data_IF_372704535167
#
_entry.id   IF_372704535167
#
_cell.length_a   1.000
_cell.length_b   1.000
_cell.length_c   1.000
_cell.angle_alpha   90.00
_cell.angle_beta   90.00
_cell.angle_gamma   90.00
#
_symmetry.space_group_name_H-M   'P 1'
#
loop_
_entity.id
_entity.type
_entity.pdbx_description
1 polymer ?
#
# COMPACT_ATOMS: atom_id res chain seq x y z
N UNK A 1 -31.25 73.55 26.33
CA UNK A 1 -31.37 72.47 26.09
C UNK A 1 -31.09 71.78 24.78
N UNK A 2 -31.88 71.93 24.02
CA UNK A 2 -32.19 71.22 22.99
C UNK A 2 -31.34 71.00 21.74
N UNK A 3 -30.35 71.24 22.08
CA UNK A 3 -28.90 71.26 20.79
C UNK A 3 -28.39 70.42 21.32
N UNK A 4 -28.39 69.62 22.45
CA UNK A 4 -27.38 68.27 22.71
C UNK A 4 -28.29 66.99 22.27
N UNK A 5 -29.43 67.09 21.73
CA UNK A 5 -30.27 66.10 21.27
C UNK A 5 -29.84 65.46 19.96
N UNK A 6 -30.41 66.42 19.21
CA UNK A 6 -29.48 66.41 17.66
C UNK A 6 -28.22 66.01 17.48
N UNK A 7 -27.04 66.19 18.59
CA UNK A 7 -25.56 65.66 18.03
C UNK A 7 -25.95 63.94 18.20
N UNK A 8 -26.46 64.12 19.32
CA UNK A 8 -26.45 62.14 19.68
C UNK A 8 -26.73 61.57 18.53
N UNK A 9 -28.08 62.24 17.76
CA UNK A 9 -29.22 61.07 16.87
C UNK A 9 -28.35 61.21 15.56
N UNK A 10 -26.91 61.88 15.45
CA UNK A 10 -26.45 61.57 14.06
C UNK A 10 -24.77 60.83 14.40
N UNK A 11 -24.26 61.22 15.43
CA UNK A 11 -23.31 60.03 15.89
C UNK A 11 -23.69 58.65 16.15
N UNK A 12 -24.84 58.11 16.49
CA UNK A 12 -25.16 57.04 16.35
C UNK A 12 -25.26 56.24 15.00
N UNK A 13 -26.09 56.63 13.70
CA UNK A 13 -25.95 56.68 12.88
C UNK A 13 -24.93 56.08 11.86
N UNK A 14 -23.90 56.97 11.83
CA UNK A 14 -22.76 56.92 11.61
C UNK A 14 -21.82 55.78 11.84
N UNK A 15 -21.81 55.16 13.42
CA UNK A 15 -21.26 54.12 13.99
C UNK A 15 -22.22 53.00 13.70
N UNK A 16 -23.24 53.05 13.57
CA UNK A 16 -24.08 51.48 13.12
C UNK A 16 -24.10 51.17 11.61
N UNK A 17 -23.73 52.65 10.77
CA UNK A 17 -23.29 52.06 8.87
C UNK A 17 -21.99 51.30 8.85
N UNK A 18 -20.63 51.71 9.91
CA UNK A 18 -19.65 51.28 9.97
C UNK A 18 -19.86 50.03 10.72
N UNK A 19 -20.39 49.25 11.70
CA UNK A 19 -20.70 48.45 12.60
C UNK A 19 -21.57 47.12 11.29
N UNK A 20 -22.74 47.77 10.31
CA UNK A 20 -23.41 46.90 9.07
C UNK A 20 -22.16 46.54 8.32
N UNK A 21 -21.42 47.59 7.77
CA UNK A 21 -20.25 47.37 6.75
C UNK A 21 -18.88 46.68 6.98
N UNK A 22 -18.70 46.69 8.77
CA UNK A 22 -17.83 45.84 8.94
C UNK A 22 -18.27 43.89 8.89
N UNK A 23 -19.58 44.22 9.82
CA UNK A 23 -20.46 42.68 9.87
C UNK A 23 -20.25 41.91 8.48
N UNK A 24 -21.07 42.93 7.35
CA UNK A 24 -20.77 42.45 6.00
C UNK A 24 -19.69 42.02 5.49
N UNK A 25 -18.36 42.71 5.64
CA UNK A 25 -17.09 42.31 5.37
C UNK A 25 -16.29 40.80 5.83
N UNK A 26 -16.54 40.76 7.04
CA UNK A 26 -16.29 39.65 7.59
C UNK A 26 -17.46 38.37 7.57
N UNK A 27 -18.67 38.46 7.04
CA UNK A 27 -19.35 37.76 6.35
C UNK A 27 -18.53 37.00 5.33
N UNK A 28 -18.61 38.04 4.08
CA UNK A 28 -17.83 37.86 3.28
C UNK A 28 -16.56 37.32 2.95
N UNK A 29 -15.52 37.51 3.74
CA UNK A 29 -14.23 36.78 3.84
C UNK A 29 -14.80 35.24 4.34
N UNK A 30 -14.96 35.52 5.58
CA UNK A 30 -15.77 33.81 6.00
C UNK A 30 -16.53 32.92 4.45
N UNK A 31 -17.80 33.51 3.62
CA UNK A 31 -18.08 33.14 2.88
C UNK A 31 -17.41 32.83 1.53
N UNK A 32 -16.25 33.42 1.60
CA UNK A 32 -14.87 33.33 0.48
C UNK A 32 -14.22 32.61 0.79
N UNK A 33 -13.97 32.19 2.36
CA UNK A 33 -12.75 31.27 2.75
C UNK A 33 -13.74 29.81 2.54
N UNK A 34 -15.00 29.74 2.82
CA UNK A 34 -15.25 28.53 3.04
C UNK A 34 -16.11 27.98 1.57
N UNK A 35 -16.16 29.20 0.79
CA UNK A 35 -16.10 28.51 -0.89
C UNK A 35 -14.92 28.04 -1.47
N UNK A 36 -13.98 28.40 -0.79
CA UNK A 36 -12.79 28.05 -1.57
C UNK A 36 -11.96 27.16 -1.00
N UNK A 37 -12.67 26.67 0.43
CA UNK A 37 -12.13 25.40 1.22
C UNK A 37 -13.50 24.23 0.36
N UNK A 38 -14.01 24.17 0.59
CA UNK A 38 -15.28 23.47 -0.63
C UNK A 38 -15.05 23.35 -1.88
N UNK A 39 -14.21 24.66 -2.93
CA UNK A 39 -14.02 23.71 -4.02
C UNK A 39 -12.56 23.14 -4.61
N UNK A 40 -11.42 23.57 -3.09
CA UNK A 40 -9.85 22.87 -2.89
C UNK A 40 -10.42 21.41 -2.97
N UNK A 41 -11.36 20.82 -1.57
CA UNK A 41 -11.99 20.27 -1.33
C UNK A 41 -12.91 18.89 -2.76
N UNK A 42 -13.55 20.03 -3.25
CA UNK A 42 -13.58 19.18 -4.73
C UNK A 42 -13.16 18.75 -5.55
N UNK A 43 -11.90 19.83 -5.96
CA UNK A 43 -11.29 19.25 -6.31
C UNK A 43 -9.93 18.41 -6.36
N UNK A 44 -9.40 18.40 -4.53
CA UNK A 44 -8.85 17.35 -4.39
C UNK A 44 -9.96 16.21 -4.34
N UNK A 45 -11.20 15.86 -4.19
CA UNK A 45 -11.95 14.68 -4.59
C UNK A 45 -11.82 14.05 -5.99
N UNK A 46 -11.85 14.99 -7.33
CA UNK A 46 -11.28 14.72 -8.44
C UNK A 46 -10.45 14.15 -8.55
N UNK A 47 -9.50 14.59 -8.06
CA UNK A 47 -7.58 14.35 -8.30
C UNK A 47 -7.57 12.74 -7.93
N UNK A 48 -7.81 12.67 -6.37
CA UNK A 48 -7.91 10.94 -5.96
C UNK A 48 -8.83 10.28 -6.96
N UNK A 49 -10.12 10.61 -7.44
CA UNK A 49 -10.90 9.70 -8.54
C UNK A 49 -9.82 9.38 -9.75
N UNK A 50 -9.45 10.36 -10.10
CA UNK A 50 -8.31 10.16 -11.36
C UNK A 50 -7.29 8.91 -10.78
N UNK A 51 -6.61 8.97 -9.91
CA UNK A 51 -5.79 7.90 -9.71
C UNK A 51 -6.34 6.61 -9.47
N UNK A 52 -7.91 6.75 -9.11
CA UNK A 52 -8.38 5.19 -8.74
C UNK A 52 -9.45 4.74 -10.10
N UNK A 53 -9.34 5.35 -11.17
CA UNK A 53 -9.20 5.26 -12.64
C UNK A 53 -7.77 4.80 -13.37
N UNK A 54 -6.86 4.91 -12.88
CA UNK A 54 -5.77 4.72 -13.77
C UNK A 54 -5.30 3.16 -13.48
N UNK A 55 -5.55 3.17 -11.95
CA UNK A 55 -4.79 1.56 -11.58
C UNK A 55 -5.72 0.28 -12.53
N UNK A 56 -7.28 0.53 -13.07
CA UNK A 56 -7.89 -0.16 -13.58
C UNK A 56 -8.01 0.15 -14.94
N UNK A 57 -7.42 0.75 -15.65
CA UNK A 57 -7.58 1.36 -17.07
C UNK A 57 -6.20 0.42 -17.90
N UNK A 58 -5.53 -0.46 -17.53
CA UNK A 58 -4.66 -0.94 -18.32
C UNK A 58 -4.72 -2.50 -18.18
N UNK A 59 -5.82 -2.69 -18.55
CA UNK A 59 -6.77 -4.06 -19.08
C UNK A 59 -7.28 -4.25 -20.35
N UNK A 60 -7.31 -4.75 -21.46
CA UNK A 60 -7.28 -5.07 -22.26
C UNK A 60 -6.49 -4.50 -23.86
N UNK A 61 -5.38 -4.97 -23.91
CA UNK A 61 -4.85 -5.94 -25.25
C UNK A 61 -4.18 -7.05 -25.12
N UNK A 62 -4.62 -8.03 -24.87
CA UNK A 62 -4.36 -9.53 -24.61
C UNK A 62 -4.42 -10.32 -25.85
N UNK A 63 -3.59 -10.66 -26.39
CA UNK A 63 -3.59 -12.26 -27.49
C UNK A 63 -3.41 -13.10 -26.85
N UNK A 64 -3.92 -14.54 -27.95
CA UNK A 64 -4.08 -15.54 -27.28
C UNK A 64 -3.00 -16.34 -25.99
N UNK A 65 -1.46 -16.14 -26.20
CA UNK A 65 -0.77 -16.47 -25.05
C UNK A 65 -1.26 -15.99 -23.61
N UNK A 66 -2.26 -15.04 -23.96
CA UNK A 66 -2.51 -14.11 -22.19
C UNK A 66 -3.39 -14.98 -21.09
N UNK A 67 -4.17 -16.37 -21.98
CA UNK A 67 -5.19 -16.90 -20.88
C UNK A 67 -4.36 -17.63 -20.12
N UNK A 68 -3.55 -17.67 -20.65
CA UNK A 68 -2.17 -18.94 -19.76
C UNK A 68 -1.64 -18.12 -18.14
N UNK A 69 -1.36 -16.60 -18.88
CA UNK A 69 -1.24 -15.84 -17.88
C UNK A 69 -1.75 -15.40 -16.72
N UNK A 70 -3.24 -15.29 -17.55
CA UNK A 70 -4.41 -14.93 -16.68
C UNK A 70 -4.24 -15.58 -15.62
N UNK A 71 -4.68 -17.24 -16.10
CA UNK A 71 -4.29 -18.44 -15.10
C UNK A 71 -3.40 -18.34 -14.23
N UNK A 72 -2.04 -18.17 -14.46
CA UNK A 72 -1.21 -17.92 -13.63
C UNK A 72 -1.57 -16.96 -12.51
N UNK A 73 -1.91 -15.86 -12.92
CA UNK A 73 -2.18 -14.67 -12.44
C UNK A 73 -3.28 -15.01 -11.10
N UNK A 74 -4.14 -15.73 -11.14
CA UNK A 74 -5.49 -15.63 -10.49
C UNK A 74 -4.92 -17.27 -9.44
N UNK A 75 -3.67 -18.33 -9.87
CA UNK A 75 -3.65 -19.02 -9.00
C UNK A 75 -2.03 -18.74 -7.82
N UNK A 76 -1.22 -17.50 -8.51
CA UNK A 76 -0.50 -16.74 -7.96
C UNK A 76 -0.73 -16.34 -6.02
N UNK A 77 -1.88 -15.95 -5.89
CA UNK A 77 -2.04 -16.16 -4.29
C UNK A 77 -2.35 -17.02 -3.61
N UNK A 78 -2.80 -18.22 -4.45
CA UNK A 78 -2.64 -20.03 -3.49
C UNK A 78 -1.58 -19.97 -3.33
N UNK A 79 -0.27 -19.94 -4.59
CA UNK A 79 0.83 -20.37 -4.53
C UNK A 79 1.76 -19.56 -2.84
N UNK A 80 1.83 -18.08 -2.96
CA UNK A 80 2.15 -17.27 -2.15
C UNK A 80 1.68 -17.67 -0.89
N UNK A 81 0.28 -18.15 -0.38
CA UNK A 81 0.31 -18.47 0.51
C UNK A 81 0.66 -20.17 1.05
N UNK A 82 0.75 -21.39 -0.01
CA UNK A 82 1.05 -22.23 0.89
C UNK A 82 2.73 -22.61 0.85
N UNK A 83 3.69 -21.76 -0.02
CA UNK A 83 4.65 -22.14 0.05
C UNK A 83 5.79 -21.90 0.88
N UNK A 84 5.46 -21.26 1.93
CA UNK A 84 5.78 -21.19 3.21
C UNK A 84 5.22 -22.76 3.95
N UNK A 85 4.42 -23.00 3.96
CA UNK A 85 3.79 -23.82 4.58
C UNK A 85 5.27 -25.55 4.00
N UNK A 86 5.05 -25.39 2.57
CA UNK A 86 5.78 -25.88 2.03
C UNK A 86 7.47 -26.63 2.12
N UNK A 87 7.72 -25.28 2.02
CA UNK A 87 8.84 -25.17 2.45
C UNK A 87 9.43 -25.64 4.00
N UNK A 88 8.51 -25.64 5.01
CA UNK A 88 8.76 -26.15 6.46
C UNK A 88 8.12 -27.59 6.35
N UNK A 89 7.17 -28.28 6.04
CA UNK A 89 7.24 -29.81 5.21
C UNK A 89 8.29 -30.08 4.89
N UNK A 90 9.03 -29.54 3.78
CA UNK A 90 10.66 -29.94 3.14
C UNK A 90 11.88 -29.74 3.95
N UNK A 91 11.56 -29.09 5.26
CA UNK A 91 12.82 -28.23 6.28
C UNK A 91 12.59 -30.03 7.15
N UNK A 92 11.64 -30.02 7.71
CA UNK A 92 11.37 -31.54 8.59
C UNK A 92 11.31 -32.92 7.85
N UNK A 93 11.21 -32.88 6.94
CA UNK A 93 11.50 -34.03 5.95
C UNK A 93 12.93 -34.57 5.95
N UNK A 94 13.67 -32.90 5.66
CA UNK A 94 15.27 -33.12 6.02
C UNK A 94 16.11 -33.35 7.16
N UNK A 95 15.23 -32.59 8.02
CA UNK A 95 15.43 -32.91 9.61
C UNK A 95 15.66 -34.19 9.97
N UNK A 96 14.09 -35.26 9.60
CA UNK A 96 14.32 -36.12 10.07
C UNK A 96 14.77 -37.50 9.25
N UNK A 97 15.80 -37.02 7.93
CA UNK A 97 16.75 -37.44 7.32
C UNK A 97 15.83 -38.17 6.29
N UNK A 98 15.17 -37.99 6.03
CA UNK A 98 14.80 -38.01 4.36
C UNK A 98 16.24 -37.42 3.12
N UNK A 99 16.25 -37.90 2.05
CA UNK A 99 16.16 -37.37 0.88
C UNK A 99 16.00 -36.05 0.40
N UNK A 100 16.42 -35.25 -0.10
CA UNK A 100 15.58 -34.18 -0.94
C UNK A 100 14.47 -34.59 -1.85
N UNK A 101 15.47 -35.46 -2.66
CA UNK A 101 14.04 -35.68 -3.60
C UNK A 101 12.65 -36.36 -3.17
N UNK A 102 13.33 -37.75 -2.32
CA UNK A 102 12.53 -38.28 -1.65
C UNK A 102 11.61 -37.35 -0.81
N UNK A 103 11.93 -36.55 -0.10
CA UNK A 103 11.35 -35.35 0.43
C UNK A 103 9.73 -34.47 -0.16
N UNK A 104 10.61 -33.90 -1.42
CA UNK A 104 9.67 -33.69 -2.51
C UNK A 104 8.94 -34.53 -2.82
N UNK A 105 8.96 -35.83 -3.37
CA UNK A 105 7.59 -36.73 -3.48
C UNK A 105 6.90 -36.98 -2.53
N UNK A 106 7.06 -37.00 -1.22
CA UNK A 106 6.20 -36.96 -0.57
C UNK A 106 5.82 -36.29 -0.21
N UNK A 107 6.00 -34.70 0.05
CA UNK A 107 4.98 -33.00 -0.28
C UNK A 107 4.18 -33.30 -1.46
N UNK A 108 4.61 -34.01 -2.54
CA UNK A 108 4.43 -33.25 -3.81
C UNK A 108 2.69 -34.08 -3.59
N UNK A 109 3.04 -35.69 -2.94
CA UNK A 109 1.74 -36.53 -2.82
C UNK A 109 -0.07 -35.89 -1.98
N UNK A 110 1.12 -35.64 -0.76
CA UNK A 110 0.13 -34.51 0.05
C UNK A 110 -0.60 -33.57 -0.75
N UNK A 111 -0.06 -32.88 -2.01
CA UNK A 111 -0.43 -31.95 -2.23
C UNK A 111 -1.05 -32.11 -4.06
N UNK A 112 -2.40 -33.09 -4.00
CA UNK A 112 -2.40 -33.76 -5.93
C UNK A 112 -3.34 -32.24 -6.40
N UNK A 113 -4.44 -31.71 -5.93
CA UNK A 113 -5.06 -30.50 -6.28
C UNK A 113 -4.48 -29.16 -6.35
N UNK A 114 -3.36 -28.83 -5.74
CA UNK A 114 -2.84 -27.82 -5.65
C UNK A 114 -2.18 -27.50 -6.45
N UNK A 115 -2.09 -26.22 -7.09
CA UNK A 115 -0.82 -25.66 -8.57
C UNK A 115 0.71 -26.18 -7.68
N UNK A 116 0.94 -26.00 -6.48
CA UNK A 116 1.92 -26.47 -5.51
C UNK A 116 2.39 -27.41 -5.83
N UNK A 117 1.46 -28.65 -6.15
CA UNK A 117 2.15 -30.01 -5.70
C UNK A 117 1.77 -30.31 -6.92
N UNK A 118 1.60 -29.57 -8.22
CA UNK A 118 1.79 -29.91 -9.75
C UNK A 118 3.35 -29.40 -9.84
N UNK A 119 3.83 -28.25 -9.27
CA UNK A 119 5.22 -27.70 -9.21
C UNK A 119 5.97 -28.27 -9.44
N UNK A 120 5.94 -29.46 -7.92
CA UNK A 120 7.27 -30.17 -7.18
C UNK A 120 7.27 -31.69 -8.07
N UNK A 121 5.74 -32.45 -8.71
CA UNK A 121 5.90 -33.39 -9.26
C UNK A 121 6.72 -32.76 -10.54
N UNK A 122 6.24 -31.45 -11.33
CA UNK A 122 7.01 -31.54 -12.29
C UNK A 122 8.78 -31.16 -11.88
N UNK A 123 9.20 -30.45 -11.07
CA UNK A 123 10.55 -30.86 -10.75
C UNK A 123 10.90 -32.38 -10.28
N UNK A 124 10.38 -33.09 -9.92
CA UNK A 124 10.44 -34.32 -9.19
C UNK A 124 10.77 -35.35 -10.97
N UNK A 125 9.45 -34.97 -11.57
CA UNK A 125 10.23 -35.52 -13.27
C UNK A 125 10.86 -34.75 -14.38
N UNK A 126 11.55 -33.92 -13.73
CA UNK A 126 12.82 -33.52 -14.70
C UNK A 126 14.01 -34.22 -13.93
N UNK A 127 13.97 -34.31 -12.33
CA UNK A 127 14.83 -35.14 -11.74
C UNK A 127 15.17 -36.24 -12.19
N UNK A 128 13.92 -37.34 -12.33
CA UNK A 128 13.84 -38.59 -12.80
C UNK A 128 14.29 -38.72 -14.24
N UNK A 129 14.38 -37.91 -14.79
CA UNK A 129 14.62 -37.56 -16.44
C UNK A 129 16.36 -37.14 -16.28
N UNK A 130 17.06 -37.35 -15.50
CA UNK A 130 18.16 -37.19 -15.56
C UNK A 130 19.06 -35.59 -15.61
N UNK A 131 17.92 -34.75 -15.67
CA UNK A 131 18.23 -33.57 -15.68
C UNK A 131 19.25 -33.41 -14.51
N UNK A 132 20.45 -31.88 -14.70
CA UNK A 132 21.08 -31.72 -13.67
C UNK A 132 20.64 -31.34 -12.39
N UNK A 133 20.44 -31.06 -11.49
CA UNK A 133 19.49 -30.54 -10.50
C UNK A 133 19.50 -29.41 -9.92
N UNK A 134 20.54 -28.50 -10.54
CA UNK A 134 20.61 -27.16 -10.85
C UNK A 134 19.57 -26.45 -11.96
N UNK A 135 19.59 -27.06 -12.97
CA UNK A 135 18.78 -26.98 -13.97
C UNK A 135 17.32 -27.28 -13.69
N UNK A 136 16.74 -28.56 -13.18
CA UNK A 136 15.58 -28.33 -12.68
C UNK A 136 14.95 -27.13 -11.56
N UNK A 137 15.84 -27.54 -10.91
CA UNK A 137 15.38 -26.14 -9.44
C UNK A 137 14.85 -24.68 -10.43
N UNK A 138 16.10 -24.53 -11.48
CA UNK A 138 15.80 -22.92 -12.51
C UNK A 138 14.63 -23.52 -13.15
N UNK A 139 14.06 -24.50 -13.37
CA UNK A 139 12.87 -24.64 -13.81
C UNK A 139 11.79 -24.44 -13.33
N UNK A 140 11.93 -25.04 -11.78
CA UNK A 140 11.23 -24.68 -10.95
C UNK A 140 10.50 -23.22 -10.54
N UNK A 141 11.29 -22.47 -10.70
CA UNK A 141 11.34 -21.25 -9.97
C UNK A 141 11.01 -20.26 -11.16
N UNK A 142 10.92 -20.84 -12.38
CA UNK A 142 10.14 -20.02 -13.94
C UNK A 142 8.52 -21.08 -14.02
N UNK A 143 8.67 -22.07 -13.25
CA UNK A 143 6.98 -22.68 -13.21
C UNK A 143 6.52 -22.03 -12.00
N UNK A 144 6.84 -21.59 -10.78
CA UNK A 144 6.47 -21.12 -9.86
C UNK A 144 6.54 -19.76 -9.67
N UNK A 145 7.08 -18.81 -9.78
CA UNK A 145 7.28 -17.35 -10.38
C UNK A 145 7.04 -16.50 -9.57
N UNK A 146 7.63 -16.56 -8.26
CA UNK A 146 7.45 -15.92 -6.96
C UNK A 146 8.79 -15.66 -6.16
N UNK A 147 9.16 -14.28 -5.70
CA UNK A 147 10.27 -13.70 -5.57
C UNK A 147 10.72 -15.00 -4.33
N UNK A 148 10.19 -15.42 -3.54
CA UNK A 148 10.49 -16.31 -2.69
C UNK A 148 11.17 -17.91 -2.77
N UNK A 149 10.59 -18.20 -4.05
CA UNK A 149 10.75 -18.97 -4.69
C UNK A 149 12.70 -19.04 -5.41
N UNK A 150 12.51 -17.74 -6.33
CA UNK A 150 13.71 -17.64 -7.10
C UNK A 150 14.85 -17.46 -6.00
N UNK A 151 14.50 -17.05 -4.60
CA UNK A 151 15.65 -16.64 -3.32
C UNK A 151 16.35 -17.96 -2.93
N UNK A 152 15.43 -19.04 -2.57
CA UNK A 152 15.58 -20.19 -2.26
C UNK A 152 15.92 -21.23 -3.51
N UNK A 153 15.90 -21.01 -4.60
CA UNK A 153 16.47 -22.29 -5.38
C UNK A 153 17.88 -21.66 -5.53
N UNK A 154 18.09 -20.13 -5.70
CA UNK A 154 19.44 -19.68 -5.83
C UNK A 154 20.22 -20.21 -4.66
N UNK A 155 19.63 -20.08 -3.47
CA UNK A 155 20.51 -20.38 -2.58
C UNK A 155 20.83 -22.11 -2.47
N UNK A 156 19.75 -22.82 -3.00
CA UNK A 156 20.02 -24.39 -2.68
C UNK A 156 21.29 -24.76 -4.01
N UNK A 157 21.04 -23.86 -5.41
CA UNK A 157 22.28 -24.26 -6.50
C UNK A 157 23.86 -24.01 -5.59
N UNK A 158 23.94 -23.03 -5.35
CA UNK A 158 24.77 -22.60 -4.25
C UNK A 158 25.12 -23.64 -3.41
N UNK A 159 24.27 -24.05 -2.64
CA UNK A 159 24.74 -25.22 -1.52
C UNK A 159 24.97 -26.77 -2.06
N UNK A 160 24.23 -26.89 -3.15
CA UNK A 160 24.48 -28.15 -4.07
C UNK A 160 25.72 -28.25 -4.52
N UNK A 161 26.13 -27.40 -5.30
CA UNK A 161 27.80 -27.00 -5.29
C UNK A 161 29.04 -27.07 -4.70
N UNK A 162 28.23 -26.33 -3.25
CA UNK A 162 29.35 -26.46 -1.73
C UNK A 162 29.11 -27.30 -1.25
N UNK A 163 28.29 -28.99 -1.29
CA UNK A 163 27.98 -29.86 -0.55
C UNK A 163 27.52 -29.67 1.02
N UNK A 164 26.93 -28.81 0.60
CA UNK A 164 26.61 -27.72 2.17
C UNK A 164 25.23 -28.60 2.75
N UNK A 165 24.89 -28.36 3.79
CA UNK A 165 23.65 -29.19 4.48
C UNK A 165 22.53 -28.00 4.06
N UNK A 166 21.39 -28.75 3.48
CA UNK A 166 20.63 -28.24 2.58
C UNK A 166 19.25 -27.92 3.52
N UNK A 167 19.53 -28.50 4.75
CA UNK A 167 18.23 -27.96 5.65
C UNK A 167 18.06 -26.82 6.56
N UNK A 168 19.67 -26.72 7.09
CA UNK A 168 19.99 -25.36 7.65
C UNK A 168 19.55 -23.47 6.46
N UNK A 169 19.73 -24.03 5.35
CA UNK A 169 19.55 -22.86 4.63
C UNK A 169 18.09 -23.12 3.93
N UNK A 170 16.96 -24.22 4.06
CA UNK A 170 15.68 -23.82 4.22
C UNK A 170 15.08 -23.57 5.20
N UNK A 171 15.73 -23.74 6.76
CA UNK A 171 15.40 -23.36 7.94
C UNK A 171 15.06 -21.50 7.77
N UNK A 172 16.39 -21.27 7.53
CA UNK A 172 16.83 -19.62 7.29
C UNK A 172 16.00 -18.92 6.37
N UNK A 173 15.77 -19.86 5.24
CA UNK A 173 14.75 -19.02 4.47
C UNK A 173 13.25 -19.21 4.46
N UNK A 174 12.90 -20.36 5.03
CA UNK A 174 11.47 -20.38 5.74
C UNK A 174 11.18 -19.60 6.93
N UNK A 175 12.39 -18.96 7.53
CA UNK A 175 12.13 -17.95 8.90
C UNK A 175 11.78 -16.18 7.70
N UNK A 176 12.50 -16.46 7.07
CA UNK A 176 12.50 -14.88 6.20
C UNK A 176 11.48 -15.11 5.71
N UNK A 177 10.55 -15.94 5.38
CA UNK A 177 9.36 -16.10 4.64
C UNK A 177 8.15 -15.50 5.34
N UNK A 178 8.21 -16.15 6.63
CA UNK A 178 7.63 -15.65 7.86
C UNK A 178 7.98 -14.24 8.12
N UNK A 179 9.00 -13.71 8.61
CA UNK A 179 9.11 -12.44 8.66
C UNK A 179 9.12 -11.29 7.20
N UNK A 180 9.04 -12.01 6.36
CA UNK A 180 8.39 -10.98 5.00
C UNK A 180 7.00 -10.86 5.06
N UNK A 181 5.72 -11.75 5.87
CA UNK A 181 4.39 -11.65 5.98
C UNK A 181 3.95 -10.87 7.04
N UNK A 182 5.23 -10.63 8.27
CA UNK A 182 5.08 -9.83 9.42
C UNK A 182 5.04 -8.32 8.24
N UNK A 183 6.18 -7.78 7.36
CA UNK A 183 6.66 -6.51 6.87
C UNK A 183 5.58 -6.08 6.32
N UNK A 184 4.97 -7.23 4.99
CA UNK A 184 3.59 -6.81 4.43
C UNK A 184 2.53 -6.51 5.12
N UNK A 185 2.10 -7.08 6.29
CA UNK A 185 0.68 -6.95 7.23
C UNK A 185 1.00 -5.65 7.45
N UNK A 186 2.28 -4.89 8.27
CA UNK A 186 2.94 -3.80 8.57
C UNK A 186 3.13 -2.32 7.38
N UNK A 187 3.50 -2.94 6.11
CA UNK A 187 3.22 -2.11 5.26
C UNK A 187 2.14 -1.54 4.66
N UNK A 188 1.16 -2.53 5.00
CA UNK A 188 -0.25 -2.41 4.92
C UNK A 188 -1.05 -0.95 5.49
N UNK A 189 -0.40 -1.27 7.12
CA UNK A 189 -0.85 -0.19 7.98
C UNK A 189 0.19 1.33 7.75
N UNK A 190 1.12 1.50 7.39
CA UNK A 190 1.67 2.47 6.98
C UNK A 190 0.85 3.15 5.62
N UNK A 191 0.19 2.29 5.13
CA UNK A 191 -0.49 3.07 3.74
C UNK A 191 -1.55 3.83 4.29
N UNK A 192 -2.11 3.66 5.45
CA UNK A 192 -3.89 3.95 6.52
C UNK A 192 -3.05 5.46 7.27
N UNK A 193 -1.76 5.37 7.50
CA UNK A 193 -1.30 6.34 8.88
C UNK A 193 -1.05 7.64 7.41
N UNK A 194 -0.16 7.08 6.21
CA UNK A 194 -0.37 8.47 5.26
C UNK A 194 -1.26 9.01 4.89
N UNK A 195 -2.44 8.40 5.01
CA UNK A 195 -3.83 8.91 4.51
C UNK A 195 -4.25 9.55 5.39
N UNK A 196 -4.27 9.39 6.79
CA UNK A 196 -4.59 10.54 8.03
C UNK A 196 -4.34 11.50 8.37
N UNK A 197 -2.83 11.61 7.78
CA UNK A 197 -2.23 12.60 7.81
C UNK A 197 -2.41 13.88 7.08
N UNK A 198 -2.69 13.92 5.93
CA UNK A 198 -2.99 14.66 4.91
C UNK A 198 -4.59 15.63 5.40
N UNK A 199 -5.45 15.26 5.62
CA UNK A 199 -6.50 15.64 6.08
C UNK A 199 -6.62 16.28 7.40
N UNK A 200 -5.37 16.05 7.83
CA UNK A 200 -5.40 16.79 9.29
C UNK A 200 -4.33 17.87 8.81
N UNK A 201 -3.64 18.16 8.22
CA UNK A 201 -2.83 19.01 7.83
C UNK A 201 -3.56 20.33 6.81
N UNK A 202 -4.54 19.67 6.34
CA UNK A 202 -5.56 20.78 5.52
C UNK A 202 -6.63 21.54 6.73
N UNK A 203 -6.95 21.01 7.34
CA UNK A 203 -7.78 21.36 7.99
C UNK A 203 -7.41 22.20 9.36
N UNK A 204 -6.22 22.38 10.00
CA UNK A 204 -5.44 23.06 10.87
C UNK A 204 -4.89 24.38 10.24
N UNK A 205 -3.93 23.74 8.60
CA UNK A 205 -3.47 25.34 8.34
C UNK A 205 -4.82 26.93 8.16
N UNK A 206 -6.04 26.14 7.74
CA UNK A 206 -6.98 26.83 7.78
C UNK A 206 -7.54 28.13 8.89
N UNK A 207 -7.51 26.89 9.71
CA UNK A 207 -7.92 28.14 11.16
C UNK A 207 -6.76 28.68 11.84
N UNK A 208 -5.49 28.26 11.35
CA UNK A 208 -4.36 28.95 12.35
C UNK A 208 -4.46 30.15 11.62
N UNK A 209 -4.33 30.01 10.35
CA UNK A 209 -4.62 31.76 9.39
C UNK A 209 -5.43 32.54 9.97
N UNK A 210 -6.69 31.85 10.31
CA UNK A 210 -7.80 32.62 11.11
C UNK A 210 -7.50 33.41 12.13
N UNK A 211 -6.60 32.53 13.19
CA UNK A 211 -6.31 33.11 14.36
C UNK A 211 -5.70 33.80 14.29
N UNK A 212 -4.45 33.70 13.20
CA UNK A 212 -3.08 34.66 12.99
C UNK A 212 -3.81 36.18 12.65
N UNK A 213 -4.34 35.80 11.52
CA UNK A 213 -5.06 37.08 11.01
C UNK A 213 -5.92 37.99 11.17
N UNK A 214 -7.36 37.14 12.18
CA UNK A 214 -7.86 37.81 12.71
C UNK A 214 -7.87 39.19 13.66
N UNK A 215 -7.08 39.09 14.38
CA UNK A 215 -6.59 40.28 15.48
C UNK A 215 -5.80 41.17 14.47
N UNK A 216 -4.73 40.82 13.39
CA UNK A 216 -4.34 41.88 12.55
C UNK A 216 -5.08 42.39 11.78
N UNK A 217 -6.14 41.81 11.44
CA UNK A 217 -7.53 42.55 10.42
C UNK A 217 -7.62 43.97 11.55
N UNK A 218 -8.07 43.34 12.78
CA UNK A 218 -9.06 44.19 13.58
C UNK A 218 -8.21 45.21 14.03
N UNK A 219 -6.85 45.47 14.01
CA UNK A 219 -6.31 46.29 14.13
C UNK A 219 -5.97 47.13 13.28
N UNK A 220 -5.89 46.54 12.51
CA UNK A 220 -5.42 47.68 11.18
C UNK A 220 -6.84 48.40 10.70
N UNK A 221 -7.64 47.59 11.15
CA UNK A 221 -9.29 48.66 11.33
C UNK A 221 -9.47 49.63 12.33
N UNK A 222 -8.90 49.51 13.15
CA UNK A 222 -9.04 50.11 14.40
C UNK A 222 -8.12 51.30 14.70
N UNK A 223 -6.60 50.73 14.42
CA UNK A 223 -5.79 51.73 14.15
C UNK A 223 -4.96 52.31 13.19
N UNK A 224 -5.65 53.22 12.42
CA UNK A 224 -5.54 53.93 11.17
C UNK A 224 -4.19 54.64 11.77
N UNK A 225 -3.11 54.78 10.99
CA UNK A 225 -2.06 54.70 10.93
C UNK A 225 -3.11 56.29 9.86
#
# INVERSE_FOLDING_TARGET
MSESIASCGFCINRRERRMIWASLSTLATTVAAMALSLLVFRLYQRMQLSQRMGQNRTLVVLPKPVAQFFRRRRERPHLERKFPFVLDMLCLSLEAGLDFVSAIARIADQLPNHPMGRALQSLLADLRLGRPRADALRRFRLHVNLPAATRLTSLLIQADMLGAPIANLLRDEASSLRFERFQNAERVGQVAAQKLLFPLVFCIMPVVFLVVFGPLAVQLAQGGL
#
